data_IF_006216107309
#
_entry.id   IF_006216107309
#
_cell.length_a   1.000
_cell.length_b   1.000
_cell.length_c   1.000
_cell.angle_alpha   90.00
_cell.angle_beta   90.00
_cell.angle_gamma   90.00
#
_symmetry.space_group_name_H-M   'P 1'
#
loop_
_entity.id
_entity.type
_entity.pdbx_description
1 polymer ?
#
# COMPACT_ATOMS: atom_id res chain seq x y z
N UNK A 1 -2.21 11.20 -31.84
CA UNK A 1 -2.87 11.62 -30.85
C UNK A 1 -2.66 12.75 -29.85
N UNK A 2 -2.35 13.50 -29.88
CA UNK A 2 -2.00 15.04 -28.96
C UNK A 2 -3.31 15.76 -28.17
N UNK A 3 -3.74 14.46 -27.19
CA UNK A 3 -4.67 15.11 -26.34
C UNK A 3 -3.64 15.22 -24.79
N UNK A 4 -3.28 16.09 -24.24
CA UNK A 4 -2.82 16.66 -22.91
C UNK A 4 -2.91 16.02 -22.29
N UNK A 5 -2.51 15.00 -21.48
CA UNK A 5 -2.88 14.50 -19.92
C UNK A 5 -2.17 15.05 -18.95
N UNK A 6 -2.57 15.55 -17.92
CA UNK A 6 -1.96 15.43 -16.60
C UNK A 6 -1.90 14.29 -15.77
N UNK A 7 -0.38 13.71 -15.17
CA UNK A 7 -0.52 12.83 -13.96
C UNK A 7 -0.79 13.48 -12.65
N UNK A 8 -1.94 12.67 -12.01
CA UNK A 8 -2.26 12.89 -10.51
C UNK A 8 -2.38 11.83 -9.77
N UNK A 9 -2.41 12.45 -7.92
CA UNK A 9 -2.67 11.02 -7.49
C UNK A 9 -3.95 10.26 -7.61
N UNK A 10 -3.44 8.70 -7.28
CA UNK A 10 -4.84 8.10 -7.02
C UNK A 10 -6.26 8.63 -6.38
N UNK A 11 -6.81 8.32 -6.23
CA UNK A 11 -7.94 9.29 -5.73
C UNK A 11 -8.22 8.38 -4.19
N UNK A 12 -7.69 7.74 -3.60
CA UNK A 12 -7.76 7.45 -2.05
C UNK A 12 -6.56 8.20 -1.45
N UNK A 13 -5.93 9.11 -2.13
CA UNK A 13 -5.30 10.17 -1.41
C UNK A 13 -6.24 11.56 -1.53
N UNK A 14 -7.04 11.51 -1.84
CA UNK A 14 -8.11 13.41 -1.78
C UNK A 14 -8.26 13.35 -0.40
N UNK A 15 -8.64 12.45 -0.10
CA UNK A 15 -9.60 12.32 1.32
C UNK A 15 -8.48 12.14 2.58
N UNK A 16 -8.85 13.29 3.27
CA UNK A 16 -7.81 13.35 4.76
C UNK A 16 -7.62 12.27 5.55
N UNK A 17 -6.93 11.40 6.29
CA UNK A 17 -6.68 10.29 6.78
C UNK A 17 -8.37 10.40 8.10
N UNK A 18 -8.46 11.31 8.73
CA UNK A 18 -10.23 11.43 9.35
C UNK A 18 -11.21 10.81 8.85
N UNK A 19 -11.31 11.03 7.40
CA UNK A 19 -12.44 10.90 7.27
C UNK A 19 -12.35 9.03 6.61
N UNK A 20 -11.45 8.70 6.52
CA UNK A 20 -10.93 7.56 6.74
C UNK A 20 -11.18 6.30 7.63
N UNK A 21 -11.01 7.18 8.94
CA UNK A 21 -11.29 6.56 10.10
C UNK A 21 -12.32 6.24 10.34
N UNK A 22 -13.87 6.91 9.85
CA UNK A 22 -14.83 6.73 10.00
C UNK A 22 -15.01 6.17 9.19
N UNK A 23 -14.42 5.55 8.41
CA UNK A 23 -15.02 4.38 7.37
C UNK A 23 -14.53 3.02 7.61
N UNK A 24 -13.70 3.28 8.60
CA UNK A 24 -13.03 1.63 9.37
C UNK A 24 -13.69 1.12 10.24
N UNK A 25 -13.34 -0.09 10.71
CA UNK A 25 -14.37 -1.16 11.09
C UNK A 25 -13.43 -0.82 12.60
N UNK A 26 -14.68 -1.25 14.22
CA UNK A 26 -13.95 -0.75 15.13
C UNK A 26 -13.36 -1.87 15.60
N UNK A 27 -13.41 -3.29 15.41
CA UNK A 27 -13.39 -4.41 15.91
C UNK A 27 -11.87 -4.93 15.54
N UNK A 28 -10.88 -4.43 16.37
CA UNK A 28 -9.57 -4.55 15.22
C UNK A 28 -8.95 -5.39 16.26
N UNK A 29 -8.15 -6.52 15.76
CA UNK A 29 -6.52 -7.12 16.33
C UNK A 29 -6.14 -5.90 17.17
N UNK A 30 -6.16 -6.59 18.99
CA UNK A 30 -4.95 -5.99 19.75
C UNK A 30 -3.52 -6.02 19.38
N UNK A 31 -3.13 -7.16 19.11
CA UNK A 31 -1.97 -7.71 18.40
C UNK A 31 -1.17 -7.07 17.44
N UNK A 32 0.11 -6.85 17.32
CA UNK A 32 0.92 -6.43 16.31
C UNK A 32 0.69 -7.01 15.25
N UNK A 33 0.79 -6.97 14.41
CA UNK A 33 0.70 -8.17 13.08
C UNK A 33 1.20 -7.18 11.92
N UNK A 34 1.98 -7.63 11.14
CA UNK A 34 2.73 -8.03 9.52
C UNK A 34 0.95 -8.34 9.01
N UNK A 35 0.66 -7.31 8.26
CA UNK A 35 -0.19 -7.45 6.57
C UNK A 35 -0.06 -7.74 5.26
N UNK A 36 0.01 -8.84 5.14
CA UNK A 36 0.27 -10.03 3.22
C UNK A 36 -1.44 -9.56 2.50
N UNK A 37 -1.04 -8.77 1.34
CA UNK A 37 -2.04 -9.33 0.13
C UNK A 37 -1.51 -9.27 -0.73
N UNK A 38 -1.31 -10.93 -1.00
CA UNK A 38 -0.85 -11.49 -1.95
C UNK A 38 -1.72 -11.92 -3.07
N UNK A 39 -1.77 -11.67 -4.92
CA UNK A 39 -2.33 -12.28 -5.40
C UNK A 39 -1.88 -13.77 -6.35
N UNK A 40 -0.53 -13.92 -6.19
CA UNK A 40 0.16 -15.17 -6.89
C UNK A 40 0.59 -15.75 -5.93
N UNK A 41 0.58 -15.86 -4.52
CA UNK A 41 1.46 -17.02 -3.99
C UNK A 41 2.35 -17.39 -3.94
N UNK A 42 3.33 -15.53 -4.14
CA UNK A 42 4.49 -15.59 -3.98
C UNK A 42 5.62 -16.15 -3.41
N UNK A 43 6.68 -17.32 -3.41
CA UNK A 43 7.13 -17.72 -2.28
C UNK A 43 8.35 -17.00 -2.20
N UNK A 44 8.92 -16.18 -2.84
CA UNK A 44 9.78 -15.22 -2.24
C UNK A 44 9.15 -14.39 -0.99
N UNK A 45 7.72 -13.19 -1.32
CA UNK A 45 7.04 -12.83 -0.65
C UNK A 45 6.99 -13.60 0.60
N UNK A 46 6.66 -14.90 1.00
CA UNK A 46 6.51 -16.09 2.03
C UNK A 46 8.03 -16.06 2.51
N UNK A 47 8.64 -16.25 2.29
CA UNK A 47 9.85 -16.15 2.71
C UNK A 47 10.30 -14.76 3.21
N UNK A 48 10.31 -14.01 2.52
CA UNK A 48 10.43 -12.37 3.55
C UNK A 48 9.44 -11.93 4.22
N UNK A 49 8.39 -12.34 4.42
CA UNK A 49 7.15 -11.69 5.45
C UNK A 49 7.97 -12.70 6.86
N UNK A 50 7.85 -13.74 6.39
CA UNK A 50 8.25 -15.02 7.57
C UNK A 50 9.75 -14.49 8.57
N UNK A 51 10.48 -14.09 8.14
CA UNK A 51 11.37 -13.67 8.38
C UNK A 51 11.37 -12.39 9.18
N UNK A 52 10.73 -11.32 8.19
CA UNK A 52 10.17 -10.01 8.97
C UNK A 52 9.20 -10.18 9.93
N UNK A 53 7.93 -10.87 10.07
CA UNK A 53 7.70 -11.26 11.36
C UNK A 53 8.18 -11.77 12.62
N UNK A 54 9.18 -12.49 11.99
CA UNK A 54 10.45 -12.51 13.03
C UNK A 54 10.56 -11.87 14.02
N UNK A 55 11.85 -11.11 13.17
CA UNK A 55 12.97 -10.53 13.41
C UNK A 55 12.21 -9.29 14.52
N UNK A 56 10.89 -9.35 13.87
CA UNK A 56 9.95 -7.65 14.25
C UNK A 56 8.86 -8.16 15.47
N UNK A 57 8.79 -9.43 15.75
CA UNK A 57 8.08 -10.24 16.85
C UNK A 57 6.31 -10.02 16.33
N UNK A 58 6.18 -9.38 14.74
CA UNK A 58 4.94 -9.73 14.84
C UNK A 58 4.35 -10.92 14.68
N UNK A 59 2.43 -10.69 14.23
CA UNK A 59 1.75 -11.94 13.82
C UNK A 59 1.76 -11.75 12.16
N UNK A 60 1.34 -12.72 11.65
CA UNK A 60 1.25 -13.10 10.26
C UNK A 60 -0.59 -12.99 9.97
N UNK A 61 -0.67 -11.90 9.57
CA UNK A 61 -2.21 -11.89 9.17
C UNK A 61 -2.74 -11.46 7.80
N UNK A 62 -3.17 -12.18 7.04
CA UNK A 62 -3.57 -12.12 5.52
C UNK A 62 -4.96 -11.82 4.69
N UNK A 63 -5.41 -11.34 4.41
CA UNK A 63 -5.99 -11.01 3.14
C UNK A 63 -6.28 -12.12 2.05
N UNK A 64 -6.82 -12.77 2.06
CA UNK A 64 -6.92 -14.12 1.40
C UNK A 64 -8.48 -14.04 0.39
N UNK A 65 -8.30 -13.89 -0.71
CA UNK A 65 -8.81 -14.24 -2.04
C UNK A 65 -9.49 -15.81 -2.13
N UNK A 66 -9.02 -16.51 -2.05
CA UNK A 66 -9.20 -18.22 -2.74
C UNK A 66 -8.73 -19.32 -1.38
N UNK A 67 -7.36 -18.90 -0.99
CA UNK A 67 -7.98 -20.25 -0.09
C UNK A 67 -6.44 -19.65 0.80
N UNK A 68 -6.79 -20.27 2.27
CA UNK A 68 -6.23 -19.66 3.51
C UNK A 68 -4.45 -19.75 3.28
N UNK A 69 -3.55 -19.14 3.54
CA UNK A 69 -2.18 -19.38 3.54
C UNK A 69 -1.66 -20.18 4.81
N UNK A 70 -1.08 -21.27 4.42
CA UNK A 70 -0.65 -22.32 5.70
C UNK A 70 0.30 -21.57 6.76
N UNK A 71 1.13 -20.33 6.42
CA UNK A 71 1.75 -19.33 7.26
C UNK A 71 1.18 -18.67 8.13
N UNK A 72 0.07 -18.25 7.86
CA UNK A 72 -0.60 -16.96 8.20
C UNK A 72 -0.89 -17.79 9.64
N UNK A 73 -0.72 -17.06 10.73
CA UNK A 73 -1.75 -16.83 12.17
C UNK A 73 -2.77 -17.07 12.02
N UNK A 74 -3.36 -15.64 11.21
CA UNK A 74 -4.96 -15.53 10.80
C UNK A 74 -5.31 -15.11 9.57
N UNK A 75 -5.94 -15.62 9.04
CA UNK A 75 -6.51 -15.60 7.44
C UNK A 75 -7.75 -15.05 7.49
N UNK A 76 -8.25 -13.72 7.01
CA UNK A 76 -9.39 -13.20 6.36
C UNK A 76 -9.81 -13.42 5.03
N UNK A 77 -10.97 -14.28 4.68
CA UNK A 77 -11.25 -14.90 3.92
C UNK A 77 -12.71 -14.03 3.12
N UNK A 78 -12.94 -12.81 4.10
CA UNK A 78 -14.08 -12.28 3.81
C UNK A 78 -13.94 -10.54 4.20
N UNK A 79 -12.85 -10.09 4.01
CA UNK A 79 -12.31 -9.00 4.20
C UNK A 79 -13.28 -8.05 2.98
N UNK A 80 -13.99 -7.50 3.31
CA UNK A 80 -14.79 -6.12 2.60
C UNK A 80 -13.53 -4.68 3.00
N UNK A 81 -13.84 -3.37 2.12
CA UNK A 81 -13.62 -2.16 1.62
C UNK A 81 -13.02 -1.85 3.06
N UNK A 82 -13.94 -1.84 4.03
CA UNK A 82 -13.95 -1.26 5.52
C UNK A 82 -12.78 -1.96 5.87
N UNK A 83 -12.77 -3.26 6.47
CA UNK A 83 -11.89 -4.47 6.76
C UNK A 83 -10.41 -4.12 6.28
N UNK A 84 -10.39 -4.07 5.01
CA UNK A 84 -8.95 -3.78 4.17
C UNK A 84 -8.06 -2.46 4.65
N UNK A 85 -9.12 -1.74 5.19
CA UNK A 85 -8.67 0.05 5.16
C UNK A 85 -8.17 0.33 6.37
N UNK A 86 -9.26 -0.59 7.36
CA UNK A 86 -8.93 -0.72 8.60
C UNK A 86 -7.44 -1.44 9.02
N UNK A 87 -7.24 -2.94 8.35
CA UNK A 87 -6.31 -3.53 8.48
C UNK A 87 -5.00 -3.36 8.18
N UNK A 88 -4.77 -2.03 7.50
CA UNK A 88 -3.70 -1.44 6.77
C UNK A 88 -3.54 -0.46 7.64
N UNK A 89 -4.25 0.12 8.14
CA UNK A 89 -3.87 1.43 8.91
C UNK A 89 -3.38 0.99 10.55
N UNK A 90 -3.64 -0.30 10.85
CA UNK A 90 -3.65 -0.77 11.75
C UNK A 90 -2.13 -1.83 12.01
N UNK A 91 -2.03 -2.02 10.76
CA UNK A 91 -0.83 -3.17 10.76
C UNK A 91 0.76 -1.73 11.50
N UNK A 92 1.81 -2.97 11.61
CA UNK A 92 3.14 -2.88 12.06
C UNK A 92 3.98 -2.43 10.60
N UNK A 93 3.37 -3.13 9.44
CA UNK A 93 4.35 -3.40 8.10
C UNK A 93 3.01 -3.97 7.15
N UNK A 94 3.08 -3.45 5.55
CA UNK A 94 2.31 -3.98 4.96
C UNK A 94 3.13 -5.04 3.37
N UNK A 95 3.03 -6.10 3.34
CA UNK A 95 3.62 -6.79 2.35
C UNK A 95 2.26 -6.94 1.22
N UNK A 96 2.90 -6.44 -0.05
CA UNK A 96 1.84 -6.66 -0.88
C UNK A 96 2.55 -7.25 -2.27
N UNK A 97 1.80 -7.50 -3.22
CA UNK A 97 1.70 -6.72 -4.95
C UNK A 97 0.65 -6.30 -5.50
N UNK A 98 -0.32 -5.41 -4.40
CA UNK A 98 -1.32 -4.74 -4.97
C UNK A 98 -0.88 -3.30 -4.81
N UNK A 99 -1.59 -2.45 -5.88
CA UNK A 99 -1.19 -1.22 -5.85
C UNK A 99 -2.32 -0.62 -4.99
N UNK A 100 -3.53 -0.32 -4.52
CA UNK A 100 -4.12 -0.10 -3.78
C UNK A 100 -3.97 0.20 -2.11
N UNK A 101 -3.35 -1.42 -2.09
CA UNK A 101 -2.91 -1.24 -0.24
C UNK A 101 -1.49 -0.59 -0.82
N UNK A 102 -0.62 -0.58 -1.49
CA UNK A 102 0.19 -0.06 -1.13
C UNK A 102 0.38 1.42 -1.03
N UNK A 103 -0.84 2.13 -2.09
CA UNK A 103 -1.43 3.38 -1.77
C UNK A 103 -1.80 3.87 -0.56
N UNK A 104 -2.57 2.90 0.02
CA UNK A 104 -3.33 3.21 1.57
C UNK A 104 -1.80 3.08 2.93
N UNK A 105 -1.25 2.63 2.19
CA UNK A 105 0.25 1.98 3.14
C UNK A 105 1.24 3.21 3.19
N UNK A 106 0.98 3.75 2.45
CA UNK A 106 1.74 5.03 1.97
C UNK A 106 1.09 6.30 2.65
N UNK A 107 -0.13 6.39 2.35
CA UNK A 107 -1.34 7.28 3.09
C UNK A 107 -1.21 7.07 4.55
N UNK A 108 -0.80 5.93 5.17
CA UNK A 108 -1.09 6.21 6.54
C UNK A 108 0.26 5.74 7.15
N UNK A 109 1.34 6.23 6.38
CA UNK A 109 2.68 5.95 7.07
C UNK A 109 3.32 4.68 8.17
N UNK A 110 2.89 3.99 7.16
CA UNK A 110 3.01 1.97 7.65
C UNK A 110 4.17 1.64 6.15
N UNK A 111 5.23 0.81 6.61
CA UNK A 111 6.21 0.10 5.93
C UNK A 111 5.63 -0.64 5.25
N UNK A 112 5.90 -0.21 3.74
CA UNK A 112 5.19 -1.43 2.77
C UNK A 112 6.30 -2.20 1.85
N UNK A 113 6.53 -2.81 1.62
CA UNK A 113 7.07 -4.23 0.86
C UNK A 113 6.10 -4.62 -0.38
N UNK A 114 7.20 -4.22 -1.81
CA UNK A 114 6.37 -4.84 -3.12
C UNK A 114 6.82 -5.74 -3.59
N UNK A 115 6.33 -6.53 -3.89
CA UNK A 115 6.79 -7.76 -4.77
C UNK A 115 6.27 -8.14 -6.18
N UNK A 116 7.30 -8.01 -6.92
CA UNK A 116 6.51 -7.99 -8.79
C UNK A 116 5.23 -8.83 -8.89
N UNK A 117 4.21 -9.11 -9.22
CA UNK A 117 3.79 -9.78 -10.12
C UNK A 117 4.10 -10.66 -11.54
N UNK A 118 4.38 -11.46 -11.28
CA UNK A 118 4.66 -12.61 -12.44
C UNK A 118 4.31 -12.74 -13.39
N UNK A 119 2.81 -13.53 -13.46
CA UNK A 119 1.77 -13.78 -14.38
C UNK A 119 1.25 -12.84 -15.08
N UNK A 120 0.51 -11.93 -13.83
CA UNK A 120 -0.46 -10.57 -15.04
C UNK A 120 0.77 -9.51 -14.83
N UNK A 121 1.66 -9.12 -14.86
CA UNK A 121 3.21 -8.09 -15.08
C UNK A 121 2.29 -6.86 -14.94
N UNK A 122 1.51 -6.50 -14.60
CA UNK A 122 0.91 -4.86 -14.02
C UNK A 122 1.45 -4.75 -12.62
N UNK A 123 3.04 -4.21 -12.71
CA UNK A 123 3.82 -3.64 -11.93
C UNK A 123 3.81 -2.22 -11.89
N UNK A 124 4.24 -1.54 -13.28
CA UNK A 124 4.25 -0.66 -13.76
C UNK A 124 3.48 0.64 -12.68
N UNK A 125 2.09 0.51 -12.36
CA UNK A 125 1.05 1.04 -11.13
C UNK A 125 2.22 1.55 -9.67
N UNK A 126 2.27 -0.24 -9.80
CA UNK A 126 3.31 -0.03 -8.35
C UNK A 126 4.37 0.71 -8.51
N UNK A 127 4.98 0.34 -9.03
CA UNK A 127 6.86 1.34 -9.67
C UNK A 127 6.76 2.66 -10.00
N UNK A 128 5.71 2.97 -10.83
CA UNK A 128 5.29 4.33 -10.51
C UNK A 128 5.46 4.84 -9.07
N UNK A 129 4.57 4.39 -8.42
CA UNK A 129 4.34 5.01 -6.97
C UNK A 129 5.34 4.81 -6.29
N UNK A 130 6.02 3.58 -6.17
CA UNK A 130 6.85 3.86 -4.88
C UNK A 130 7.95 4.47 -5.45
N UNK A 131 8.35 5.22 -6.88
CA UNK A 131 8.81 6.14 -7.63
C UNK A 131 9.07 7.28 -6.92
N UNK A 132 7.56 7.26 -6.93
CA UNK A 132 6.75 9.12 -6.69
C UNK A 132 7.50 9.45 -5.41
N UNK A 133 7.61 8.51 -4.46
CA UNK A 133 7.57 8.52 -3.55
C UNK A 133 9.16 8.44 -2.71
N UNK A 134 9.61 7.80 -3.64
CA UNK A 134 11.44 7.57 -3.46
C UNK A 134 11.87 6.25 -2.48
N UNK A 135 10.93 5.35 -2.53
CA UNK A 135 11.04 4.34 -1.92
C UNK A 135 11.00 2.87 -2.68
N UNK A 136 11.85 3.36 -3.95
CA UNK A 136 12.06 1.63 -5.08
C UNK A 136 12.71 0.75 -4.24
N UNK A 137 13.64 1.04 -3.18
CA UNK A 137 14.06 0.13 -2.57
C UNK A 137 13.48 -1.09 -1.22
N UNK A 138 12.44 -0.30 -1.58
CA UNK A 138 11.20 -1.32 -1.09
C UNK A 138 10.42 -2.24 -1.90
N UNK A 139 11.00 -2.16 -3.14
CA UNK A 139 10.27 -3.01 -4.46
C UNK A 139 11.56 -4.61 -4.64
N UNK A 140 11.13 -5.52 -3.67
CA UNK A 140 11.91 -6.80 -3.35
C UNK A 140 11.86 -7.27 -4.84
N UNK A 141 12.70 -7.24 -5.56
CA UNK A 141 12.75 -8.38 -7.28
C UNK A 141 13.74 -9.19 -6.40
N UNK A 142 14.79 -8.69 -5.66
CA UNK A 142 16.29 -10.05 -5.55
C UNK A 142 16.06 -10.40 -3.98
N UNK A 143 16.94 -11.42 -3.67
CA UNK A 143 16.95 -11.75 -2.18
C UNK A 143 18.09 -10.78 -1.62
N UNK A 144 18.82 -10.02 -2.41
CA UNK A 144 20.27 -8.98 -1.85
C UNK A 144 19.75 -7.80 -1.44
N UNK A 145 18.44 -7.65 -1.64
CA UNK A 145 17.81 -6.21 -0.87
C UNK A 145 17.18 -6.40 0.24
N UNK A 146 16.83 -7.67 1.64
CA UNK A 146 16.27 -7.76 2.00
C UNK A 146 16.38 -7.62 3.17
N UNK A 147 17.98 -7.88 3.39
CA UNK A 147 18.67 -7.48 5.05
C UNK A 147 18.59 -6.06 4.93
N UNK A 148 18.52 -5.15 4.02
CA UNK A 148 18.68 -3.78 4.17
C UNK A 148 17.00 -3.61 4.24
N UNK A 149 15.81 -4.42 3.53
CA UNK A 149 14.43 -3.37 3.62
C UNK A 149 14.19 -4.17 4.88
N UNK A 150 14.38 -5.23 5.74
CA UNK A 150 14.10 -5.30 7.65
C UNK A 150 14.05 -4.33 8.37
N UNK A 151 15.18 -3.60 7.86
CA UNK A 151 15.29 -2.31 8.50
C UNK A 151 15.54 -0.65 8.07
N UNK A 152 14.68 -1.12 6.73
CA UNK A 152 14.42 0.42 5.90
C UNK A 152 14.12 1.39 6.67
N UNK A 153 14.58 2.64 6.71
CA UNK A 153 14.51 3.76 7.64
C UNK A 153 13.41 4.80 6.71
N UNK A 154 12.23 4.51 6.89
CA UNK A 154 11.02 5.01 5.95
C UNK A 154 11.21 6.79 6.60
N UNK A 155 11.61 7.48 5.59
CA UNK A 155 11.53 8.83 5.87
C UNK A 155 9.88 9.74 5.77
N UNK A 156 9.13 9.27 6.57
CA UNK A 156 7.57 9.58 6.91
C UNK A 156 7.48 11.28 6.38
N UNK A 157 9.08 12.25 6.70
CA UNK A 157 8.86 13.87 6.69
C UNK A 157 8.40 14.04 5.29
N UNK A 158 9.49 13.42 4.62
CA UNK A 158 9.58 13.38 3.18
C UNK A 158 8.77 12.58 1.90
N UNK A 159 8.08 11.67 2.81
CA UNK A 159 7.04 10.88 2.22
C UNK A 159 5.64 11.85 1.93
N UNK A 160 5.29 12.64 3.39
CA UNK A 160 4.47 13.49 3.85
C UNK A 160 4.24 14.56 2.66
N UNK A 161 5.95 14.85 2.92
CA UNK A 161 6.25 16.23 1.74
C UNK A 161 5.31 16.36 0.31
N UNK A 162 5.85 14.96 -0.23
CA UNK A 162 5.99 14.47 -1.31
C UNK A 162 4.06 13.96 -2.07
N UNK A 163 3.72 13.51 -0.30
CA UNK A 163 2.20 13.40 -0.84
C UNK A 163 1.31 14.94 -0.30
N UNK A 164 1.72 15.94 0.02
CA UNK A 164 1.16 17.28 0.23
C UNK A 164 0.96 17.86 -1.27
N UNK A 165 2.45 18.16 -2.20
CA UNK A 165 2.69 18.52 -3.14
C UNK A 165 2.10 17.72 -4.58
N UNK A 166 2.02 16.46 -4.53
CA UNK A 166 1.24 15.88 -5.21
C UNK A 166 -0.54 16.04 -5.28
N UNK A 167 -0.75 16.13 -3.70
CA UNK A 167 -2.09 16.05 -3.41
C UNK A 167 -2.65 17.60 -3.97
N UNK A 168 -1.88 18.92 -3.87
CA UNK A 168 -2.15 19.87 -4.04
C UNK A 168 -2.24 20.20 -5.79
N UNK A 169 -1.29 19.77 -6.34
CA UNK A 169 -1.28 19.28 -7.98
C UNK A 169 -2.72 18.46 -8.37
N UNK A 170 -3.10 17.24 -7.94
CA UNK A 170 -4.13 16.51 -8.08
C UNK A 170 -5.82 17.59 -7.88
N UNK A 171 -5.68 18.17 -6.90
CA UNK A 171 -7.10 18.64 -6.39
C UNK A 171 -7.48 20.17 -7.70
N UNK A 172 -6.02 20.92 -7.59
CA UNK A 172 -6.28 21.60 -8.96
C UNK A 172 -6.74 21.25 -10.41
N UNK A 173 -5.92 20.37 -10.33
CA UNK A 173 -6.48 20.09 -11.24
C UNK A 173 -7.86 19.43 -11.90
N UNK A 174 -8.29 18.93 -10.68
CA UNK A 174 -9.88 18.47 -10.05
C UNK A 174 -10.88 19.68 -10.66
N UNK A 175 -10.01 20.64 -10.02
CA UNK A 175 -10.67 22.33 -9.59
C UNK A 175 -11.19 22.95 -10.95
N UNK A 176 -9.67 23.26 -11.29
CA UNK A 176 -9.88 23.65 -12.78
C UNK A 176 -10.58 22.44 -14.09
N UNK A 177 -11.04 21.14 -13.68
CA UNK A 177 -11.62 20.55 -14.64
C UNK A 177 -13.36 21.05 -14.45
N UNK A 178 -13.73 21.02 -13.05
CA UNK A 178 -15.01 21.36 -12.37
C UNK A 178 -15.30 22.76 -13.23
N UNK A 179 -14.47 23.83 -12.54
CA UNK A 179 -14.91 24.90 -12.93
C UNK A 179 -14.98 25.58 -14.45
N UNK A 180 -13.91 24.70 -15.56
CA UNK A 180 -14.71 24.58 -17.28
C UNK A 180 -15.66 24.32 -17.20
N UNK A 181 -17.08 23.23 -16.46
CA UNK A 181 -18.20 22.73 -16.76
C UNK A 181 -18.96 23.48 -16.54
N UNK A 182 -18.87 24.57 -15.66
CA UNK A 182 -19.59 25.58 -14.69
C UNK A 182 -19.75 26.77 -15.64
N UNK A 183 -19.06 27.40 -16.43
CA UNK A 183 -19.35 28.20 -17.69
C UNK A 183 -19.89 27.17 -18.86
N UNK A 184 -21.18 27.84 -19.61
CA UNK A 184 -22.32 27.29 -20.09
C UNK A 184 -21.21 28.50 -21.86
#
# INVERSE_FOLDING_TARGET
>A
MNIPGEWVLDPVFLLPIEQWKQLMVTNISKEDYLLIYDFEGNKELKRFAKEYARRHHLKIYVIADTYPLLYADRNFMKAGPREFVSMIYHCKAFISNSFHGTAFSIMFNKPVFVFNRHRHKVNSRMESLMTLFGINQCILDNPEKWEKAYYYPFNYEQINHTKQRELIKSKAYLDNLLNICTHP
#
